data_IF_936106573191
#
_entry.id   IF_936106573191
#
_cell.length_a   1.000
_cell.length_b   1.000
_cell.length_c   1.000
_cell.angle_alpha   90.00
_cell.angle_beta   90.00
_cell.angle_gamma   90.00
#
_symmetry.space_group_name_H-M   'P 1'
#
loop_
_entity.id
_entity.type
_entity.pdbx_description
1 polymer ?
#
# COMPACT_ATOMS: atom_id res chain seq x y z
N UNK A 1 12.87 38.58 0.37
CA UNK A 1 12.74 37.70 1.45
C UNK A 1 12.43 35.95 0.46
N UNK A 2 12.83 35.12 1.13
CA UNK A 2 12.56 33.78 0.24
C UNK A 2 12.42 32.96 1.11
N UNK A 3 11.10 32.26 0.32
CA UNK A 3 10.63 31.05 0.78
C UNK A 3 10.42 30.37 2.14
N UNK A 4 8.64 30.54 1.91
CA UNK A 4 7.50 29.73 2.83
C UNK A 4 6.72 29.19 2.36
N UNK A 5 7.00 28.55 0.98
CA UNK A 5 5.93 27.64 0.04
C UNK A 5 5.74 26.19 0.52
N UNK A 6 6.71 25.85 1.37
CA UNK A 6 6.36 24.30 1.86
C UNK A 6 6.15 24.42 3.71
N UNK A 7 5.05 24.23 4.15
CA UNK A 7 5.03 23.89 5.97
C UNK A 7 6.67 22.67 5.84
N UNK A 8 7.24 23.26 7.32
CA UNK A 8 8.40 22.63 7.60
C UNK A 8 7.66 20.96 7.89
N UNK A 9 8.59 20.41 7.21
CA UNK A 9 8.59 18.59 7.54
C UNK A 9 7.83 18.33 8.75
N UNK A 10 7.15 17.96 9.05
CA UNK A 10 6.72 17.59 10.90
C UNK A 10 7.92 16.63 11.23
N UNK A 11 8.72 16.85 12.49
CA UNK A 11 9.83 16.48 12.74
C UNK A 11 9.46 14.82 13.23
N UNK A 12 8.35 14.53 13.00
CA UNK A 12 8.42 13.02 13.01
C UNK A 12 8.99 12.14 11.93
N UNK A 13 10.03 11.58 12.67
CA UNK A 13 11.09 10.85 11.86
C UNK A 13 10.47 9.05 12.46
N UNK A 14 9.69 8.70 11.47
CA UNK A 14 8.85 7.25 11.39
C UNK A 14 9.95 6.13 11.27
N UNK A 15 10.75 5.17 12.16
CA UNK A 15 11.41 4.59 12.39
C UNK A 15 10.95 3.24 13.03
N UNK A 16 11.51 2.17 12.82
CA UNK A 16 11.15 0.66 13.09
C UNK A 16 12.76 0.77 13.46
N UNK A 17 12.67 -0.35 14.69
CA UNK A 17 13.42 -0.60 15.45
C UNK A 17 13.43 -2.06 15.99
N UNK A 18 14.55 -2.57 16.33
CA UNK A 18 14.41 -3.57 17.15
C UNK A 18 15.62 -3.68 18.20
N UNK A 19 15.02 -4.71 19.26
CA UNK A 19 16.24 -4.80 20.53
C UNK A 19 16.10 -6.25 21.15
N UNK A 20 16.97 -6.34 21.79
CA UNK A 20 17.46 -7.74 22.64
C UNK A 20 17.07 -7.29 24.19
N UNK A 21 16.65 -8.26 24.65
CA UNK A 21 16.53 -7.79 26.34
C UNK A 21 17.36 -9.01 26.80
N UNK A 22 18.12 -8.83 28.22
CA UNK A 22 19.19 -9.28 28.87
C UNK A 22 18.55 -10.67 30.17
N UNK A 23 17.18 -10.34 30.05
CA UNK A 23 16.53 -11.26 30.59
C UNK A 23 16.23 -12.70 30.36
N UNK A 24 16.92 -14.14 30.43
CA UNK A 24 16.98 -15.45 30.02
C UNK A 24 15.60 -16.03 28.91
N UNK A 25 14.59 -15.66 29.57
CA UNK A 25 13.21 -15.76 28.93
C UNK A 25 13.54 -15.51 27.54
N UNK A 26 13.93 -13.80 27.19
CA UNK A 26 14.13 -13.46 25.41
C UNK A 26 15.27 -13.83 24.94
N UNK A 27 15.90 -14.63 25.79
CA UNK A 27 17.11 -14.89 24.37
C UNK A 27 17.15 -15.52 23.59
N UNK A 28 17.66 -14.75 22.36
CA UNK A 28 17.44 -14.85 20.84
C UNK A 28 16.02 -15.08 20.34
N UNK A 29 15.44 -13.78 21.21
CA UNK A 29 14.31 -13.13 20.70
C UNK A 29 14.89 -11.79 20.49
N UNK A 30 14.29 -10.68 19.16
CA UNK A 30 14.09 -9.69 19.12
C UNK A 30 12.71 -8.99 19.29
N UNK A 31 12.53 -7.71 20.09
CA UNK A 31 11.54 -7.28 19.68
C UNK A 31 11.27 -6.35 18.79
N UNK A 32 10.40 -6.05 17.88
CA UNK A 32 10.85 -5.16 16.74
C UNK A 32 8.92 -4.64 16.87
N UNK A 33 9.89 -2.87 16.71
CA UNK A 33 8.90 -1.67 17.21
C UNK A 33 9.09 -0.68 15.91
N UNK A 34 7.22 0.06 15.98
CA UNK A 34 7.92 1.31 15.44
C UNK A 34 8.09 2.89 15.99
N UNK A 35 8.32 3.61 16.21
CA UNK A 35 8.61 5.22 16.54
C UNK A 35 8.72 6.40 15.82
N UNK A 36 7.54 7.20 16.12
CA UNK A 36 8.04 8.61 15.52
C UNK A 36 9.28 9.73 16.15
N UNK A 37 9.41 8.81 17.18
CA UNK A 37 10.44 9.90 17.79
C UNK A 37 11.66 9.06 18.39
N UNK A 38 12.29 9.77 19.19
CA UNK A 38 13.94 8.92 19.15
C UNK A 38 13.85 7.80 19.89
N UNK A 39 14.57 6.76 19.16
CA UNK A 39 14.67 5.11 19.54
C UNK A 39 14.97 4.78 21.12
N UNK A 40 16.19 5.57 21.15
CA UNK A 40 16.47 5.41 22.33
C UNK A 40 15.39 5.64 23.60
N UNK A 41 14.63 6.88 23.72
CA UNK A 41 14.08 7.18 24.28
C UNK A 41 12.57 6.39 24.51
N UNK A 42 11.97 6.00 23.48
CA UNK A 42 10.72 4.81 23.15
C UNK A 42 11.34 3.74 23.77
N UNK A 43 12.29 3.11 23.71
CA UNK A 43 12.88 1.72 24.26
C UNK A 43 13.04 1.91 25.72
N UNK A 44 13.56 3.49 26.44
CA UNK A 44 13.78 3.75 27.77
C UNK A 44 12.25 3.51 28.67
N UNK A 45 10.87 4.36 28.11
CA UNK A 45 9.65 4.26 28.12
C UNK A 45 9.23 2.41 28.39
N UNK A 46 9.37 1.66 27.77
CA UNK A 46 9.07 0.41 28.70
C UNK A 46 9.36 0.02 29.51
N UNK A 47 10.89 -0.13 29.96
CA UNK A 47 11.29 -0.25 31.37
C UNK A 47 11.15 1.08 32.51
N UNK A 48 9.69 0.83 33.22
CA UNK A 48 9.98 2.26 34.33
C UNK A 48 10.41 1.97 35.26
N UNK A 49 10.95 0.68 35.43
CA UNK A 49 12.03 0.71 36.49
C UNK A 49 13.84 1.12 36.08
N UNK A 50 14.21 2.18 37.00
CA UNK A 50 15.52 2.59 36.93
C UNK A 50 16.60 1.64 37.62
N UNK A 51 16.99 0.40 36.96
CA UNK A 51 17.82 0.06 37.40
C UNK A 51 19.24 0.18 37.61
N UNK A 52 20.39 0.60 38.71
CA UNK A 52 21.58 0.64 38.80
C UNK A 52 22.29 -0.29 37.96
N UNK A 53 22.98 0.03 36.96
CA UNK A 53 23.72 -0.84 36.04
C UNK A 53 23.67 -0.48 34.50
N UNK A 54 24.27 -1.42 33.66
CA UNK A 54 23.77 -1.30 32.36
C UNK A 54 22.24 -1.44 32.27
N UNK A 55 21.54 -0.21 30.85
CA UNK A 55 20.53 -1.19 30.41
C UNK A 55 19.93 -2.71 30.49
N UNK A 56 18.74 -3.04 30.88
CA UNK A 56 18.26 -4.18 30.66
C UNK A 56 18.34 -4.80 28.91
N UNK A 57 18.56 -4.21 28.46
CA UNK A 57 17.96 -4.14 26.52
C UNK A 57 19.62 -3.62 25.82
N UNK A 58 19.62 -4.05 24.50
CA UNK A 58 20.59 -3.24 23.21
C UNK A 58 19.62 -3.21 22.07
N UNK A 59 19.50 -1.88 21.85
CA UNK A 59 19.21 -1.74 20.54
C UNK A 59 20.19 -2.31 19.39
N UNK A 60 19.50 -3.33 18.69
CA UNK A 60 20.58 -3.86 17.22
C UNK A 60 19.96 -3.44 15.95
N UNK A 61 19.02 -2.82 15.87
CA UNK A 61 18.51 -2.20 14.60
C UNK A 61 17.81 -0.61 15.20
N UNK A 62 17.98 0.20 14.31
CA UNK A 62 17.35 1.32 14.14
C UNK A 62 17.10 1.91 12.33
N UNK A 63 16.58 2.19 12.03
CA UNK A 63 16.48 1.78 10.87
C UNK A 63 14.55 3.08 10.00
N UNK A 64 14.72 3.61 9.01
CA UNK A 64 13.94 4.61 8.60
C UNK A 64 12.78 3.72 8.12
N UNK A 65 11.46 4.04 8.39
CA UNK A 65 10.24 3.22 8.20
C UNK A 65 9.93 3.92 6.60
N UNK A 66 10.51 4.98 6.26
CA UNK A 66 10.19 5.14 4.58
C UNK A 66 10.42 4.35 3.93
N UNK A 67 9.22 4.73 2.89
CA UNK A 67 9.19 4.15 1.20
C UNK A 67 9.51 4.50 0.00
N UNK A 68 9.95 4.15 -0.92
CA UNK A 68 10.32 4.89 -2.22
C UNK A 68 9.62 6.38 -2.56
N UNK A 69 8.08 5.96 -2.44
CA UNK A 69 6.75 7.06 -2.89
C UNK A 69 7.13 8.26 -1.58
N UNK A 70 7.59 8.20 -0.33
CA UNK A 70 7.54 9.02 0.46
C UNK A 70 6.35 8.62 1.38
N UNK A 71 5.97 7.50 1.54
CA UNK A 71 4.96 6.43 2.31
C UNK A 71 5.56 6.30 3.68
N UNK A 72 5.28 6.35 5.40
CA UNK A 72 5.70 5.71 6.24
C UNK A 72 5.19 3.99 5.94
N UNK A 73 5.87 3.06 6.67
CA UNK A 73 4.80 2.03 7.03
C UNK A 73 5.29 1.57 8.52
N UNK A 74 4.72 0.72 9.14
CA UNK A 74 4.70 0.39 10.71
C UNK A 74 5.21 -1.19 10.60
N UNK A 75 5.69 -1.50 12.09
CA UNK A 75 6.11 -2.76 12.53
C UNK A 75 5.30 -3.77 12.08
N UNK A 76 4.02 -3.66 12.58
CA UNK A 76 2.77 -4.51 11.76
C UNK A 76 3.18 -4.84 10.51
N UNK A 77 3.63 -4.01 9.68
CA UNK A 77 3.98 -4.67 8.12
C UNK A 77 5.24 -5.53 8.43
N UNK A 78 6.13 -5.26 8.84
CA UNK A 78 7.53 -6.06 9.56
C UNK A 78 7.13 -7.21 10.19
N UNK A 79 6.07 -7.32 11.38
CA UNK A 79 5.83 -8.12 11.78
C UNK A 79 5.31 -9.50 10.78
N UNK A 80 3.86 -8.66 10.10
CA UNK A 80 3.28 -9.56 8.98
C UNK A 80 4.55 -10.44 8.12
N UNK A 81 5.16 -10.00 7.55
CA UNK A 81 6.73 -10.68 6.99
C UNK A 81 7.74 -11.33 7.71
N UNK A 82 7.99 -11.15 8.87
CA UNK A 82 8.71 -12.23 9.28
C UNK A 82 7.60 -13.62 9.58
N UNK A 83 6.30 -13.09 10.22
CA UNK A 83 5.71 -14.63 10.53
C UNK A 83 5.90 -15.18 9.00
N UNK A 84 5.94 -14.22 7.96
CA UNK A 84 5.49 -14.92 6.46
C UNK A 84 6.65 -15.64 6.05
N UNK A 85 7.67 -15.38 6.53
CA UNK A 85 9.02 -15.54 6.54
C UNK A 85 8.97 -16.82 7.33
N UNK A 86 8.13 -17.65 7.95
CA UNK A 86 8.40 -18.77 8.99
C UNK A 86 8.87 -18.31 10.17
N UNK A 87 9.34 -17.12 10.37
CA UNK A 87 9.81 -16.50 12.12
C UNK A 87 9.08 -17.06 13.28
N UNK A 88 9.45 -17.39 14.19
CA UNK A 88 8.54 -17.87 15.35
C UNK A 88 8.51 -16.58 15.84
N UNK A 89 6.91 -16.15 16.35
CA UNK A 89 6.19 -15.48 17.13
C UNK A 89 5.96 -15.73 18.16
N UNK A 90 6.99 -15.98 19.78
CA UNK A 90 6.16 -16.47 20.47
C UNK A 90 5.23 -15.82 21.17
N UNK A 91 5.19 -14.28 21.13
CA UNK A 91 4.58 -13.50 22.04
C UNK A 91 4.45 -11.96 21.41
N UNK A 92 3.30 -11.69 21.17
CA UNK A 92 3.04 -10.10 20.92
C UNK A 92 4.00 -9.38 19.90
N UNK A 93 5.01 -8.77 20.06
CA UNK A 93 6.06 -7.98 19.32
C UNK A 93 7.55 -8.97 19.44
N UNK A 94 7.74 -10.35 20.22
CA UNK A 94 8.85 -10.79 20.21
C UNK A 94 9.14 -11.48 18.85
N UNK A 95 10.08 -11.69 17.97
CA UNK A 95 10.58 -12.36 16.96
C UNK A 95 11.56 -13.21 17.68
N UNK A 96 11.76 -14.47 17.19
CA UNK A 96 13.12 -15.11 17.35
C UNK A 96 13.23 -15.33 15.51
N UNK A 97 13.95 -13.82 15.57
CA UNK A 97 14.65 -13.46 14.43
C UNK A 97 16.30 -12.61 14.61
N UNK A 98 17.38 -12.71 13.39
CA UNK A 98 18.35 -12.20 13.70
C UNK A 98 17.76 -10.75 13.27
N UNK A 99 18.63 -9.71 13.41
CA UNK A 99 18.77 -7.68 13.05
C UNK A 99 18.84 -8.12 11.56
N UNK A 100 19.35 -9.27 10.83
CA UNK A 100 19.39 -8.99 9.15
C UNK A 100 17.95 -10.01 8.36
N UNK A 101 17.20 -10.24 9.40
CA UNK A 101 15.96 -11.04 9.01
C UNK A 101 15.20 -9.70 8.88
N UNK A 102 15.05 -9.35 9.95
CA UNK A 102 14.46 -8.05 10.05
C UNK A 102 14.63 -6.53 8.90
N UNK A 103 15.96 -6.84 8.55
CA UNK A 103 15.95 -5.79 7.76
C UNK A 103 16.08 -6.62 6.62
N UNK A 104 15.47 -7.89 6.05
CA UNK A 104 15.06 -8.11 4.57
C UNK A 104 13.78 -8.44 4.77
N UNK A 105 13.16 -8.37 6.00
CA UNK A 105 11.46 -7.94 5.97
C UNK A 105 11.17 -6.28 5.78
N UNK A 106 11.77 -5.66 6.01
CA UNK A 106 11.95 -4.21 5.96
C UNK A 106 12.49 -4.00 4.33
N UNK A 107 13.02 -4.27 3.97
CA UNK A 107 13.02 -4.11 2.48
C UNK A 107 11.89 -4.86 1.97
N UNK A 108 11.69 -5.96 1.30
CA UNK A 108 10.39 -6.19 1.14
C UNK A 108 9.15 -5.59 1.45
N UNK A 109 9.25 -4.73 2.68
CA UNK A 109 7.82 -3.99 2.81
C UNK A 109 8.19 -2.76 2.02
N UNK A 110 9.56 -2.03 1.94
CA UNK A 110 9.65 -0.79 0.62
C UNK A 110 9.84 -1.36 -0.40
N UNK A 111 10.02 -2.42 -1.15
CA UNK A 111 9.88 -2.80 -2.47
C UNK A 111 8.57 -3.36 -2.59
N UNK A 112 7.74 -3.77 -1.77
CA UNK A 112 5.91 -3.84 -1.93
C UNK A 112 5.62 -5.32 -2.71
N UNK A 113 6.70 -5.81 -2.41
CA UNK A 113 6.56 -7.36 -2.63
C UNK A 113 5.97 -8.25 -1.89
N UNK A 114 5.54 -7.17 -0.66
CA UNK A 114 4.31 -7.85 0.34
C UNK A 114 2.95 -7.87 -0.04
N UNK A 115 2.44 -6.70 -0.79
CA UNK A 115 1.42 -5.99 -1.18
C UNK A 115 0.53 -6.96 -1.85
N UNK A 116 1.13 -7.87 -2.72
CA UNK A 116 -0.18 -8.71 -3.75
C UNK A 116 -0.59 -9.86 -2.93
N UNK A 117 -0.24 -10.42 -1.57
CA UNK A 117 -0.94 -11.56 -1.10
C UNK A 117 -0.84 -11.02 0.85
N UNK A 118 -1.50 -9.55 1.08
CA UNK A 118 -2.08 -9.28 1.40
C UNK A 118 -3.14 -8.12 1.53
N UNK A 119 -4.15 -8.95 0.70
CA UNK A 119 -5.70 -8.58 0.26
C UNK A 119 -6.15 -8.89 1.68
N UNK A 120 -6.49 -7.61 2.47
CA UNK A 120 -7.19 -8.04 3.92
C UNK A 120 -8.88 -6.94 3.42
N UNK A 121 -9.56 -6.15 2.64
CA UNK A 121 -10.48 -5.85 2.50
C UNK A 121 -11.26 -7.06 1.57
N UNK A 122 -12.39 -7.76 2.17
CA UNK A 122 -13.67 -8.53 1.75
C UNK A 122 -14.64 -7.88 1.49
N UNK A 123 -15.52 -6.74 1.04
CA UNK A 123 -16.48 -6.10 1.53
C UNK A 123 -17.30 -6.40 0.33
N UNK A 124 -18.40 -6.43 0.33
CA UNK A 124 -19.51 -6.60 -1.11
C UNK A 124 -20.03 -5.31 -1.44
N UNK A 125 -20.23 -5.46 -2.55
CA UNK A 125 -20.89 -4.19 -3.12
C UNK A 125 -22.23 -3.97 -2.50
N UNK A 126 -22.64 -2.54 -2.09
CA UNK A 126 -23.92 -2.13 -1.51
C UNK A 126 -24.71 -2.16 -2.85
N UNK A 127 -26.06 -2.21 -2.41
CA UNK A 127 -26.73 -2.41 -3.54
C UNK A 127 -26.93 -1.45 -4.74
N UNK A 128 -26.58 -0.32 -4.17
CA UNK A 128 -26.72 0.64 -5.06
C UNK A 128 -25.79 0.85 -6.04
N UNK A 129 -24.52 0.17 -5.74
CA UNK A 129 -23.35 -0.15 -6.47
C UNK A 129 -23.26 -1.37 -7.46
N UNK A 130 -24.48 -2.22 -6.69
CA UNK A 130 -24.47 -3.27 -7.85
C UNK A 130 -25.57 -2.71 -8.73
N UNK A 131 -26.63 -2.15 -8.35
CA UNK A 131 -27.46 -1.85 -9.56
C UNK A 131 -26.79 -0.76 -10.30
N UNK A 132 -25.69 0.11 -10.46
CA UNK A 132 -25.37 0.93 -11.34
C UNK A 132 -24.12 -0.10 -12.27
N UNK A 133 -24.13 -1.01 -11.79
CA UNK A 133 -22.84 -2.10 -12.15
C UNK A 133 -23.74 -2.98 -13.54
N UNK A 134 -24.70 -3.76 -12.64
CA UNK A 134 -25.89 -3.87 -13.62
C UNK A 134 -26.10 -3.38 -14.83
N UNK A 135 -27.10 -2.20 -14.31
CA UNK A 135 -27.37 -1.45 -15.15
C UNK A 135 -26.13 -0.90 -16.48
N UNK A 136 -25.07 -1.04 -15.91
CA UNK A 136 -23.97 -0.28 -16.97
C UNK A 136 -23.87 -1.74 -17.73
N UNK A 137 -23.63 -2.77 -17.29
CA UNK A 137 -23.00 -4.07 -17.79
C UNK A 137 -24.61 -4.34 -19.22
N UNK A 138 -25.18 -4.43 -18.77
CA UNK A 138 -26.41 -4.62 -19.59
C UNK A 138 -26.60 -3.42 -20.39
N UNK A 139 -26.07 -2.37 -20.48
CA UNK A 139 -26.44 -1.26 -21.54
C UNK A 139 -25.25 -1.32 -22.06
N UNK A 140 -23.63 -2.07 -22.24
CA UNK A 140 -22.83 -2.01 -22.84
C UNK A 140 -22.87 -3.37 -23.69
N UNK A 141 -23.55 -4.39 -23.17
CA UNK A 141 -24.17 -5.61 -23.94
C UNK A 141 -25.01 -5.51 -25.03
N UNK A 142 -26.03 -5.00 -25.10
CA UNK A 142 -26.86 -4.51 -25.75
C UNK A 142 -26.45 -3.38 -26.69
N UNK A 143 -25.97 -2.51 -26.77
CA UNK A 143 -25.10 -1.46 -27.57
C UNK A 143 -24.16 -2.21 -28.30
N UNK A 144 -23.42 -3.04 -27.88
CA UNK A 144 -22.67 -4.16 -28.79
C UNK A 144 -23.04 -4.67 -29.47
N UNK A 145 -24.55 -4.94 -29.15
CA UNK A 145 -25.54 -6.05 -29.96
C UNK A 145 -26.10 -5.12 -31.51
N UNK A 146 -26.10 -4.15 -31.11
CA UNK A 146 -26.79 -3.28 -32.03
C UNK A 146 -26.50 -2.45 -33.06
N UNK A 147 -24.76 -2.17 -32.43
CA UNK A 147 -23.88 -1.55 -32.95
C UNK A 147 -22.69 -1.93 -32.75
N UNK A 148 -21.59 -3.12 -33.37
CA UNK A 148 -20.66 -3.47 -32.64
C UNK A 148 -19.53 -2.41 -33.15
N UNK A 149 -19.49 -1.76 -34.25
CA UNK A 149 -18.53 -0.75 -34.54
C UNK A 149 -18.21 0.48 -33.69
N UNK A 150 -19.86 0.88 -32.81
CA UNK A 150 -19.70 1.87 -32.36
C UNK A 150 -19.37 1.68 -30.69
N UNK A 151 -18.32 3.01 -30.37
CA UNK A 151 -17.77 2.45 -29.33
C UNK A 151 -18.91 2.79 -27.48
N UNK A 152 -19.69 2.17 -26.93
CA UNK A 152 -20.25 2.75 -26.62
C UNK A 152 -20.13 3.53 -24.93
N UNK A 153 -20.95 4.44 -24.54
CA UNK A 153 -20.55 5.35 -23.72
C UNK A 153 -21.49 5.27 -22.48
N UNK A 154 -20.97 5.66 -20.98
CA UNK A 154 -22.03 5.20 -19.87
C UNK A 154 -21.46 6.63 -18.93
N UNK A 155 -22.68 7.43 -18.59
CA UNK A 155 -21.85 8.40 -17.17
C UNK A 155 -23.00 8.22 -16.02
N UNK A 156 -21.97 7.61 -14.84
CA UNK A 156 -22.48 7.44 -13.74
C UNK A 156 -22.22 8.67 -12.86
N UNK A 157 -23.61 9.27 -12.69
CA UNK A 157 -23.99 10.87 -11.88
C UNK A 157 -23.98 10.13 -10.12
N UNK A 158 -22.52 10.09 -10.07
CA UNK A 158 -22.55 9.42 -8.50
C UNK A 158 -22.23 10.28 -7.47
N UNK A 159 -22.73 10.30 -6.25
CA UNK A 159 -22.32 11.41 -5.17
C UNK A 159 -21.28 11.07 -4.46
N UNK A 160 -20.28 11.84 -3.71
CA UNK A 160 -19.20 11.74 -3.39
C UNK A 160 -19.71 10.47 -2.13
N UNK A 161 -18.08 8.99 -1.82
CA UNK A 161 -18.39 8.18 -1.28
C UNK A 161 -19.43 7.13 -1.70
N UNK A 162 -19.48 7.78 -2.73
CA UNK A 162 -20.23 6.11 -3.42
C UNK A 162 -19.59 4.66 -3.70
N UNK A 163 -17.73 5.03 -4.04
CA UNK A 163 -17.02 4.33 -4.09
C UNK A 163 -16.95 4.02 -5.66
N UNK A 164 -16.45 4.94 -6.22
CA UNK A 164 -16.27 5.08 -7.76
C UNK A 164 -15.52 3.85 -8.48
N UNK A 165 -14.44 4.19 -7.37
CA UNK A 165 -12.77 3.34 -7.95
C UNK A 165 -13.46 1.39 -7.65
N UNK A 166 -13.65 1.31 -6.68
CA UNK A 166 -14.29 -0.49 -6.43
C UNK A 166 -15.43 -0.58 -6.90
N UNK A 167 -16.23 0.46 -7.59
CA UNK A 167 -17.45 -0.48 -8.44
C UNK A 167 -17.11 -0.05 -9.85
N UNK A 168 -16.45 0.55 -10.57
CA UNK A 168 -15.79 0.28 -11.54
C UNK A 168 -14.55 -0.98 -12.25
N UNK A 169 -13.94 -1.39 -11.16
CA UNK A 169 -13.62 -2.40 -10.80
C UNK A 169 -14.37 -3.79 -11.28
N UNK A 170 -15.55 -3.97 -10.31
CA UNK A 170 -16.35 -4.72 -10.56
C UNK A 170 -17.15 -4.52 -11.44
N UNK A 171 -17.34 -3.86 -12.35
CA UNK A 171 -18.13 -3.58 -13.99
C UNK A 171 -16.99 -4.46 -14.61
N UNK A 172 -15.47 -3.30 -14.26
CA UNK A 172 -14.70 -4.54 -15.27
C UNK A 172 -14.54 -5.98 -15.20
N UNK A 173 -14.51 -6.36 -13.73
CA UNK A 173 -14.41 -7.17 -13.62
C UNK A 173 -15.83 -8.60 -14.09
N UNK A 174 -17.08 -8.02 -13.87
CA UNK A 174 -18.42 -8.67 -14.56
C UNK A 174 -18.20 -9.06 -15.91
N UNK A 175 -17.40 -7.54 -16.94
CA UNK A 175 -17.61 -7.63 -18.28
C UNK A 175 -16.22 -8.66 -18.70
N UNK A 176 -15.35 -9.35 -17.61
CA UNK A 176 -14.01 -9.91 -17.96
C UNK A 176 -13.39 -9.06 -18.90
N UNK A 177 -12.98 -8.08 -18.47
CA UNK A 177 -12.09 -6.38 -19.08
C UNK A 177 -10.66 -6.88 -18.27
N UNK A 178 -9.52 -6.91 -18.80
CA UNK A 178 -8.51 -7.53 -18.41
C UNK A 178 -7.63 -6.11 -18.58
N UNK A 179 -7.99 -5.78 -19.62
CA UNK A 179 -6.78 -3.92 -20.08
C UNK A 179 -7.82 -2.58 -19.77
N UNK A 180 -7.84 -2.29 -18.18
CA UNK A 180 -8.61 -0.92 -18.08
C UNK A 180 -7.07 0.55 -17.87
N UNK A 181 -7.95 1.22 -18.67
CA UNK A 181 -7.42 2.65 -18.78
C UNK A 181 -8.21 3.75 -17.97
N UNK A 182 -7.83 4.16 -17.05
CA UNK A 182 -8.24 5.26 -15.77
C UNK A 182 -7.48 6.77 -16.09
N UNK A 183 -8.26 7.52 -16.22
CA UNK A 183 -7.95 8.68 -16.92
C UNK A 183 -7.94 9.82 -15.67
N UNK A 184 -7.69 10.76 -15.70
CA UNK A 184 -8.62 11.59 -14.57
C UNK A 184 -7.37 13.29 -14.34
N UNK A 185 -8.00 14.37 -14.59
CA UNK A 185 -7.14 15.52 -14.17
C UNK A 185 -6.74 15.26 -12.74
N UNK A 186 -6.73 14.63 -11.88
CA UNK A 186 -6.58 14.77 -10.27
C UNK A 186 -5.45 13.90 -10.02
N UNK A 187 -4.09 14.08 -10.25
CA UNK A 187 -3.20 13.06 -10.15
C UNK A 187 -3.09 11.90 -8.74
N UNK A 188 -3.18 13.40 -7.47
CA UNK A 188 -3.65 12.73 -6.36
C UNK A 188 -4.55 11.43 -5.81
N UNK A 189 -5.73 11.29 -7.16
CA UNK A 189 -6.35 10.16 -6.69
C UNK A 189 -5.59 9.05 -6.87
N UNK A 190 -4.52 8.68 -7.83
CA UNK A 190 -3.44 7.24 -8.35
C UNK A 190 -3.72 6.55 -7.19
N UNK A 191 -3.23 6.90 -5.77
CA UNK A 191 -2.72 6.23 -4.81
C UNK A 191 -4.15 4.94 -4.05
N UNK A 192 -5.52 6.12 -4.13
CA UNK A 192 -6.82 5.48 -3.90
C UNK A 192 -6.83 4.25 -4.82
N UNK A 193 -6.79 5.09 -5.94
CA UNK A 193 -6.78 3.77 -7.21
C UNK A 193 -6.33 2.05 -6.99
N UNK A 194 -4.78 2.46 -6.91
CA UNK A 194 -3.94 1.45 -6.52
C UNK A 194 -4.07 0.84 -5.03
N UNK A 195 -4.72 1.46 -3.67
CA UNK A 195 -4.61 0.67 -2.67
C UNK A 195 -5.99 -0.24 -2.88
N UNK A 196 -6.75 0.37 -3.40
CA UNK A 196 -8.15 -0.35 -3.58
C UNK A 196 -7.72 -1.55 -4.78
N UNK A 197 -7.45 -1.21 -5.87
CA UNK A 197 -6.71 -2.80 -6.81
C UNK A 197 -5.83 -4.09 -5.85
N UNK A 198 -4.83 -3.39 -5.29
CA UNK A 198 -4.18 -4.03 -4.86
C UNK A 198 -4.39 -5.18 -2.87
N UNK A 199 -5.55 -4.16 -2.22
CA UNK A 199 -6.03 -4.44 -0.92
C UNK A 199 -7.02 -5.26 -1.16
N UNK A 200 -8.26 -5.34 -2.18
CA UNK A 200 -9.09 -6.16 -2.22
C UNK A 200 -8.74 -7.63 -2.72
N UNK A 201 -9.71 -8.68 -1.97
CA UNK A 201 -9.79 -9.70 -2.35
C UNK A 201 -9.97 -9.91 -4.03
N UNK A 202 -10.85 -9.85 -4.33
CA UNK A 202 -11.51 -9.99 -5.78
C UNK A 202 -10.36 -9.48 -6.92
N UNK A 203 -9.77 -8.60 -6.75
CA UNK A 203 -8.87 -8.33 -7.86
C UNK A 203 -7.36 -8.79 -8.03
N UNK A 204 -7.19 -10.42 -6.87
CA UNK A 204 -6.35 -11.36 -6.90
C UNK A 204 -5.78 -10.89 -8.37
N UNK A 205 -4.31 -10.68 -8.51
CA UNK A 205 -3.30 -11.05 -9.84
C UNK A 205 -3.34 -10.33 -10.86
N UNK A 206 -4.34 -9.10 -10.13
CA UNK A 206 -4.77 -7.69 -11.06
C UNK A 206 -3.42 -6.84 -10.97
N UNK A 207 -2.49 -6.31 -11.63
CA UNK A 207 -1.38 -5.66 -11.75
C UNK A 207 -1.75 -3.81 -11.96
N UNK A 208 -1.46 -2.73 -11.28
CA UNK A 208 -1.39 -1.75 -11.23
C UNK A 208 -0.12 -0.90 -12.02
N UNK A 209 -0.40 -0.28 -13.49
CA UNK A 209 0.65 0.52 -13.91
C UNK A 209 0.73 1.94 -13.54
N UNK A 210 1.66 2.58 -13.37
CA UNK A 210 1.39 4.25 -13.43
C UNK A 210 3.24 4.64 -13.77
N UNK A 211 3.48 6.02 -13.65
CA UNK A 211 4.45 6.60 -13.88
C UNK A 211 5.70 6.48 -13.33
N UNK A 212 5.08 6.24 -11.65
CA UNK A 212 6.20 5.95 -10.60
C UNK A 212 6.34 5.07 -10.01
N UNK A 213 5.75 3.64 -10.79
CA UNK A 213 5.30 2.13 -10.16
C UNK A 213 5.85 1.06 -11.41
N UNK A 214 4.64 0.05 -11.51
CA UNK A 214 5.34 -0.87 -12.53
C UNK A 214 4.76 -0.05 -14.39
N UNK A 215 5.72 -0.43 -14.69
CA UNK A 215 6.16 0.22 -16.46
C UNK A 215 4.85 -0.92 -17.45
N UNK A 216 4.38 -0.01 -18.38
CA UNK A 216 3.75 -1.05 -19.36
C UNK A 216 4.30 -2.43 -20.07
N UNK A 217 5.95 -2.10 -19.86
CA UNK A 217 6.66 -2.91 -20.70
C UNK A 217 7.09 -3.89 -19.64
N UNK A 218 7.20 -3.53 -17.69
CA UNK A 218 7.48 -4.73 -17.29
C UNK A 218 6.28 -5.22 -16.99
N UNK A 219 5.30 -5.37 -17.10
CA UNK A 219 3.78 -5.44 -16.69
C UNK A 219 3.65 -6.87 -17.72
N UNK A 220 2.85 -7.95 -16.97
CA UNK A 220 2.68 -9.48 -17.38
C UNK A 220 1.36 -9.30 -18.66
N UNK A 221 1.28 -8.86 -19.37
CA UNK A 221 0.71 -8.65 -20.21
C UNK A 221 -0.57 -10.02 -20.61
N UNK A 222 -0.52 -11.08 -19.85
CA UNK A 222 -1.08 -12.05 -19.75
C UNK A 222 -2.46 -11.96 -18.55
N UNK A 223 -1.83 -11.27 -17.72
CA UNK A 223 -2.51 -10.63 -16.67
C UNK A 223 -3.16 -9.88 -16.67
N UNK A 224 -4.59 -9.48 -15.62
CA UNK A 224 -5.48 -8.32 -15.84
C UNK A 224 -5.39 -6.94 -15.47
N UNK A 225 -4.53 -5.95 -16.27
CA UNK A 225 -3.87 -4.63 -15.75
C UNK A 225 -4.92 -3.49 -15.96
N UNK A 226 -5.09 -2.77 -15.14
CA UNK A 226 -5.14 -1.01 -14.73
C UNK A 226 -4.00 -0.40 -15.02
N UNK A 227 -4.62 0.59 -15.88
CA UNK A 227 -3.17 1.87 -16.48
C UNK A 227 -4.10 3.00 -16.11
N UNK A 228 -3.09 3.70 -14.71
CA UNK A 228 -3.60 4.90 -14.48
C UNK A 228 -2.89 5.77 -14.98
N UNK A 229 -3.52 7.66 -15.84
CA UNK A 229 -3.25 7.95 -16.64
C UNK A 229 -3.57 9.25 -16.03
N UNK A 230 -2.69 10.45 -15.51
CA UNK A 230 -3.28 12.14 -15.77
C UNK A 230 -3.16 12.59 -17.28
N UNK A 231 -4.34 13.11 -17.47
CA UNK A 231 -4.11 14.07 -18.08
C UNK A 231 -2.98 15.25 -18.44
N UNK A 232 -2.38 15.19 -17.60
CA UNK A 232 -1.60 16.35 -17.03
C UNK A 232 -0.09 15.47 -17.77
N UNK A 233 0.03 14.19 -17.41
CA UNK A 233 1.18 13.51 -18.14
C UNK A 233 0.73 13.45 -19.61
N UNK A 234 -0.49 13.09 -19.85
CA UNK A 234 -0.30 12.57 -21.62
C UNK A 234 -0.48 13.60 -22.41
N UNK A 235 -1.10 15.12 -21.86
CA UNK A 235 -1.20 16.27 -22.62
C UNK A 235 0.22 17.25 -22.21
N UNK A 236 1.69 16.66 -21.47
CA UNK A 236 2.72 17.65 -21.43
C UNK A 236 2.80 18.82 -21.21
N UNK A 237 2.20 18.38 -19.99
CA UNK A 237 2.41 19.94 -19.20
C UNK A 237 2.41 20.05 -17.79
N UNK A 238 3.98 18.85 -17.67
CA UNK A 238 4.38 18.69 -16.84
C UNK A 238 5.59 19.54 -16.79
N UNK A 239 6.20 20.77 -16.02
CA UNK A 239 7.02 21.77 -16.46
C UNK A 239 8.64 21.29 -15.77
N UNK A 240 8.76 19.92 -15.28
CA UNK A 240 9.47 19.43 -14.90
C UNK A 240 10.67 18.39 -15.70
N UNK A 241 11.10 18.87 -16.96
CA UNK A 241 11.51 18.23 -17.74
C UNK A 241 12.40 19.62 -18.33
N UNK A 242 13.39 20.07 -17.93
CA UNK A 242 14.61 20.63 -18.57
C UNK A 242 15.59 21.17 -17.50
#
# INVERSE_FOLDING_TARGET
MSRDFFPPRPDSRPTIYAYEDTNPQYKGLLKVGYTTVDVKSRVAQQYPTKKPGKPPYRIVLEESAMRNDGTAFTDNEVHRCLRKSGVKNPEGEWFKCSADQVKAAMIAVRTDEMIEETRSLDFTMRPEQKAAVEKTAAYFKSAHKDDPDKTPHFLWNAKMRFGKTFTAYQLAKKMKWSKVLVLTFKPAVQSAWEEDLKRHVDFAGWQFISRNGLTCEEADKKKPFVCFGSFQDYLGRNPSTN
#
